data_IF_823005165351
#
_entry.id   IF_823005165351
#
_cell.length_a   1.000
_cell.length_b   1.000
_cell.length_c   1.000
_cell.angle_alpha   90.00
_cell.angle_beta   90.00
_cell.angle_gamma   90.00
#
_symmetry.space_group_name_H-M   'P 1'
#
loop_
_entity.id
_entity.type
_entity.pdbx_description
1 polymer ?
#
# COMPACT_ATOMS: atom_id res chain seq x y z
N UNK A 1 -2.36 7.26 9.85
CA UNK A 1 -2.27 5.92 10.61
C UNK A 1 -3.69 6.72 11.22
N UNK A 2 -4.68 5.40 10.90
CA UNK A 2 -6.46 5.38 11.43
C UNK A 2 -6.38 4.23 11.99
N UNK A 3 -8.16 4.09 12.84
CA UNK A 3 -8.00 2.65 13.65
C UNK A 3 -8.86 1.79 12.39
N UNK A 4 -8.42 1.05 12.75
CA UNK A 4 -9.10 -0.43 11.98
C UNK A 4 -10.98 -0.52 11.77
N UNK A 5 -11.51 0.70 12.54
CA UNK A 5 -13.22 0.92 12.19
C UNK A 5 -13.19 1.59 10.92
N UNK A 6 -12.33 2.23 10.21
CA UNK A 6 -12.43 2.65 8.78
C UNK A 6 -12.32 1.73 7.73
N UNK A 7 -11.61 0.41 8.04
CA UNK A 7 -11.92 -0.30 7.14
C UNK A 7 -13.36 -1.19 6.97
N UNK A 8 -14.19 -0.79 7.66
CA UNK A 8 -15.39 -1.29 7.66
C UNK A 8 -15.99 -0.85 8.98
N UNK A 9 -17.08 0.32 8.57
CA UNK A 9 -17.66 1.16 9.62
C UNK A 9 -19.06 0.49 9.93
N UNK A 10 -19.32 -0.71 9.59
CA UNK A 10 -20.58 -1.39 9.37
C UNK A 10 -20.07 -2.22 10.49
N UNK A 11 -19.07 -2.67 10.66
CA UNK A 11 -18.52 -3.65 11.72
C UNK A 11 -18.69 -2.85 13.15
N UNK A 12 -19.76 -3.12 14.01
CA UNK A 12 -19.43 -2.31 15.41
C UNK A 12 -18.38 -3.07 16.66
N UNK A 13 -17.67 -3.98 15.89
CA UNK A 13 -16.69 -4.85 16.92
C UNK A 13 -15.28 -3.79 16.81
N UNK A 14 -15.16 -3.35 15.58
CA UNK A 14 -13.76 -2.63 15.42
C UNK A 14 -13.72 -1.68 16.18
N UNK A 15 -15.01 -0.78 16.19
CA UNK A 15 -15.21 0.65 17.27
C UNK A 15 -13.79 0.80 18.45
N UNK A 16 -13.91 -0.27 18.85
CA UNK A 16 -13.16 -0.65 20.37
C UNK A 16 -11.96 -1.19 20.29
N UNK A 17 -11.05 -1.74 18.97
CA UNK A 17 -10.03 -2.39 18.75
C UNK A 17 -8.84 -1.00 18.83
N UNK A 18 -7.97 -1.12 19.52
CA UNK A 18 -6.73 -0.19 19.46
C UNK A 18 -5.40 -0.57 19.34
N UNK A 19 -6.07 -2.56 19.20
CA UNK A 19 -4.14 -3.01 19.16
C UNK A 19 -3.97 -3.12 17.43
N UNK A 20 -4.42 -2.92 16.53
CA UNK A 20 -4.39 -2.66 15.16
C UNK A 20 -4.56 -1.24 14.53
N UNK A 21 -3.88 -1.20 13.42
CA UNK A 21 -4.42 0.20 12.89
C UNK A 21 -4.17 0.20 11.34
N UNK A 22 -4.68 0.99 10.71
CA UNK A 22 -4.19 1.29 9.23
C UNK A 22 -3.07 2.23 9.05
N UNK A 23 -2.38 2.18 7.91
CA UNK A 23 -1.95 3.01 7.40
C UNK A 23 -1.94 3.37 5.68
N UNK A 24 -3.06 4.33 5.60
CA UNK A 24 -3.82 4.40 4.50
C UNK A 24 -5.10 3.71 4.74
N UNK A 25 -5.34 3.40 3.50
CA UNK A 25 -6.73 2.67 3.08
C UNK A 25 -6.47 0.82 3.38
N UNK A 26 -4.91 0.56 2.88
CA UNK A 26 -4.76 -0.56 2.38
C UNK A 26 -3.76 -1.45 3.04
N UNK A 27 -3.33 -0.73 3.68
CA UNK A 27 -2.20 -1.90 5.04
C UNK A 27 -2.57 -1.80 6.34
N UNK A 28 -2.79 -2.91 6.81
CA UNK A 28 -3.23 -3.23 8.30
C UNK A 28 -2.02 -3.29 9.04
N UNK A 29 -1.63 -2.89 9.95
CA UNK A 29 -0.27 -2.85 10.98
C UNK A 29 -1.26 -3.83 12.31
N UNK A 30 -0.75 -5.07 12.90
CA UNK A 30 -0.74 -5.54 14.18
C UNK A 30 0.53 -5.80 14.58
N UNK A 31 0.66 -4.94 15.71
CA UNK A 31 2.17 -4.64 16.48
C UNK A 31 1.89 -5.76 17.23
N UNK A 32 3.10 -6.01 17.32
CA UNK A 32 3.81 -8.13 18.45
C UNK A 32 3.33 -7.95 19.22
N UNK A 33 2.84 -6.76 20.19
CA UNK A 33 2.52 -6.95 21.68
C UNK A 33 0.70 -7.31 21.67
N UNK A 34 0.11 -7.14 20.55
CA UNK A 34 -1.21 -7.37 20.06
C UNK A 34 -1.57 -8.35 20.92
N UNK A 35 -2.76 -8.66 21.80
CA UNK A 35 -3.48 -9.64 21.78
C UNK A 35 -4.52 -10.26 21.30
N UNK A 36 -4.91 -11.04 20.58
CA UNK A 36 -6.29 -11.30 19.56
C UNK A 36 -7.02 -10.31 19.06
N UNK A 37 -6.54 -9.26 18.46
CA UNK A 37 -6.85 -7.96 17.90
C UNK A 37 -8.21 -8.81 16.88
N UNK A 38 -8.92 -7.56 16.97
CA UNK A 38 -10.36 -7.75 16.15
C UNK A 38 -9.50 -7.50 15.04
N UNK A 39 -9.71 -8.05 13.71
CA UNK A 39 -9.60 -7.76 12.67
C UNK A 39 -10.41 -7.05 11.71
N UNK A 40 -10.73 -6.48 10.75
CA UNK A 40 -11.47 -6.06 9.34
C UNK A 40 -11.65 -7.52 8.79
N UNK A 41 -13.35 -7.55 8.40
CA UNK A 41 -13.42 -8.63 7.68
C UNK A 41 -12.89 -8.09 5.67
N UNK A 42 -12.96 -9.43 5.39
CA UNK A 42 -12.14 -9.43 3.89
C UNK A 42 -11.06 -9.86 3.74
N UNK A 43 -10.60 -9.88 2.33
CA UNK A 43 -9.21 -10.52 1.76
C UNK A 43 -8.27 -9.60 2.27
N UNK A 44 -7.06 -10.13 3.15
CA UNK A 44 -6.01 -9.40 3.78
C UNK A 44 -5.01 -10.36 4.04
N UNK A 45 -4.03 -10.17 3.21
CA UNK A 45 -2.45 -11.36 2.64
C UNK A 45 -1.39 -10.61 3.53
N UNK A 46 -0.67 -11.35 4.24
CA UNK A 46 0.71 -11.30 5.05
C UNK A 46 2.14 -10.31 3.91
N UNK A 47 1.91 -8.95 4.58
CA UNK A 47 2.93 -8.73 3.32
C UNK A 47 4.16 -8.68 4.05
N UNK A 48 5.52 -9.19 3.32
CA UNK A 48 6.94 -9.33 3.69
C UNK A 48 7.58 -7.88 2.95
N UNK A 49 8.03 -6.80 3.42
CA UNK A 49 8.63 -5.73 2.80
C UNK A 49 10.08 -6.26 2.18
N UNK A 50 10.77 -7.09 2.60
CA UNK A 50 12.10 -7.45 2.66
C UNK A 50 12.24 -8.54 2.55
N UNK A 51 12.46 -9.46 1.29
CA UNK A 51 12.77 -10.84 0.87
C UNK A 51 14.04 -11.32 1.76
N UNK A 52 13.56 -12.71 2.24
CA UNK A 52 14.45 -13.27 3.01
C UNK A 52 14.95 -13.09 4.26
N UNK A 53 14.08 -11.91 4.94
CA UNK A 53 14.67 -11.72 6.67
C UNK A 53 13.32 -12.51 7.45
N UNK A 54 14.07 -12.94 8.24
CA UNK A 54 13.79 -13.38 9.73
C UNK A 54 12.45 -12.84 10.17
N UNK A 55 11.74 -12.49 10.71
CA UNK A 55 10.87 -12.03 11.40
C UNK A 55 11.21 -11.92 12.58
N UNK A 56 11.49 -11.12 13.15
CA UNK A 56 11.69 -10.78 14.26
C UNK A 56 10.53 -11.05 15.24
N UNK A 57 10.62 -11.67 16.16
CA UNK A 57 9.06 -11.63 17.49
C UNK A 57 9.03 -10.50 17.84
N UNK A 58 9.78 -9.07 17.63
CA UNK A 58 8.93 -8.38 18.12
C UNK A 58 7.98 -7.22 16.45
N UNK A 59 8.67 -7.80 15.56
CA UNK A 59 8.03 -6.98 14.41
C UNK A 59 6.80 -7.14 14.50
N UNK A 60 6.05 -5.83 13.79
CA UNK A 60 4.69 -5.97 13.50
C UNK A 60 4.11 -6.67 12.43
N UNK A 61 3.51 -7.32 12.35
CA UNK A 61 2.56 -8.04 10.96
C UNK A 61 2.04 -6.69 10.42
N UNK A 62 2.71 -6.94 8.89
CA UNK A 62 1.87 -6.12 8.03
C UNK A 62 1.01 -6.98 6.53
N UNK A 63 -0.27 -6.53 6.25
CA UNK A 63 -1.17 -7.61 5.77
C UNK A 63 -1.57 -5.80 4.71
N UNK A 64 -1.84 -6.71 3.30
CA UNK A 64 -2.06 -5.74 2.14
C UNK A 64 -3.77 -6.44 1.97
N UNK A 65 -4.40 -5.18 2.15
CA UNK A 65 -6.13 -5.52 1.49
C UNK A 65 -5.93 -6.15 0.43
N UNK A 66 -7.23 -7.14 -0.13
CA UNK A 66 -7.33 -7.55 -1.61
C UNK A 66 -8.26 -6.20 -2.35
N UNK A 67 -7.81 -6.61 -3.61
CA UNK A 67 -7.87 -5.14 -4.47
C UNK A 67 -6.95 -4.33 -4.07
N UNK A 68 -5.66 -3.93 -4.05
CA UNK A 68 -4.67 -3.17 -3.95
C UNK A 68 -3.68 -3.84 -4.25
N UNK A 69 -3.20 -2.14 -4.98
CA UNK A 69 -1.84 -2.05 -5.08
C UNK A 69 -0.86 -1.42 -4.68
N UNK A 70 0.08 -2.03 -3.77
CA UNK A 70 1.00 -0.71 -3.08
C UNK A 70 2.35 -0.50 -3.77
N UNK A 71 2.63 0.69 -4.48
CA UNK A 71 3.94 1.05 -4.83
C UNK A 71 4.79 0.82 -3.76
N UNK A 72 6.25 0.42 -3.76
CA UNK A 72 7.12 0.73 -2.66
C UNK A 72 8.40 0.85 -3.84
N UNK A 73 9.34 1.73 -3.06
CA UNK A 73 10.86 2.36 -3.22
C UNK A 73 11.67 0.80 -2.57
N UNK A 74 12.65 1.58 -3.28
CA UNK A 74 14.14 1.06 -2.33
C UNK A 74 14.13 1.41 -0.89
N UNK A 75 15.14 0.60 -0.35
CA UNK A 75 15.04 1.49 1.69
C UNK A 75 16.15 2.66 1.05
N UNK A 76 15.89 3.96 1.27
CA UNK A 76 16.76 4.91 1.55
C UNK A 76 17.23 5.55 2.36
N UNK A 77 18.26 6.26 3.27
CA UNK A 77 19.00 6.67 3.81
C UNK A 77 18.25 8.41 3.99
N UNK A 78 18.32 9.07 3.18
CA UNK A 78 17.60 10.55 3.15
C UNK A 78 16.89 10.27 2.14
N UNK A 79 16.38 11.61 2.40
CA UNK A 79 15.05 11.90 1.29
C UNK A 79 15.10 12.63 0.15
N UNK A 80 16.84 12.99 -0.19
CA UNK A 80 16.94 13.60 -1.52
C UNK A 80 17.64 11.93 -2.26
N UNK A 81 17.53 10.90 -2.01
CA UNK A 81 17.61 9.86 -2.83
C UNK A 81 16.26 9.31 -3.48
N UNK A 82 16.61 9.21 -4.93
CA UNK A 82 15.45 8.33 -6.00
C UNK A 82 14.76 7.12 -5.30
N UNK A 83 14.31 7.09 -4.25
CA UNK A 83 13.48 5.94 -3.86
C UNK A 83 12.90 4.77 -4.48
N UNK A 84 11.97 5.22 -5.94
CA UNK A 84 10.77 4.44 -7.07
C UNK A 84 12.05 4.30 -7.87
N UNK A 85 13.09 4.03 -7.88
CA UNK A 85 14.32 3.77 -9.03
C UNK A 85 14.99 2.72 -8.26
N UNK A 86 14.88 0.74 -8.52
CA UNK A 86 13.76 1.03 -9.37
C UNK A 86 12.33 0.68 -8.21
N UNK A 87 11.20 0.31 -8.69
CA UNK A 87 9.82 0.31 -8.50
C UNK A 87 9.37 -0.64 -8.26
N UNK A 88 8.92 -1.31 -7.11
CA UNK A 88 8.16 -2.77 -6.57
C UNK A 88 6.76 -2.41 -6.60
N UNK A 89 6.00 -3.37 -7.13
CA UNK A 89 4.71 -3.18 -6.69
C UNK A 89 4.09 -4.80 -6.15
N UNK A 90 3.52 -4.32 -5.06
CA UNK A 90 3.03 -5.24 -4.10
C UNK A 90 1.63 -5.75 -4.35
N UNK A 91 0.94 -6.40 -5.11
CA UNK A 91 -0.15 -6.82 -5.56
C UNK A 91 -1.21 -7.81 -4.66
N UNK A 92 -2.45 -7.48 -3.98
CA UNK A 92 -3.27 -8.41 -3.29
C UNK A 92 -4.30 -8.19 -4.63
N UNK A 93 -4.69 -9.57 -4.82
CA UNK A 93 -6.13 -9.46 -6.13
C UNK A 93 -7.35 -9.57 -4.91
N UNK A 94 -8.26 -8.69 -5.44
CA UNK A 94 -9.50 -8.83 -4.70
C UNK A 94 -10.90 -10.04 -5.30
N UNK A 95 -11.31 -10.72 -4.30
CA UNK A 95 -12.17 -12.08 -5.19
C UNK A 95 -12.79 -12.40 -6.31
N UNK A 96 -12.52 -11.28 -7.35
CA UNK A 96 -12.71 -10.80 -8.52
C UNK A 96 -11.80 -11.22 -9.96
N UNK A 97 -10.37 -11.87 -8.48
CA UNK A 97 -8.91 -11.35 -8.93
C UNK A 97 -8.27 -10.07 -9.63
N UNK A 98 -8.86 -9.02 -9.42
CA UNK A 98 -8.79 -7.37 -9.64
C UNK A 98 -7.74 -6.44 -8.75
N UNK A 99 -7.36 -5.92 -8.88
CA UNK A 99 -6.70 -5.02 -8.10
C UNK A 99 -6.19 -3.54 -8.81
N UNK A 100 -6.00 -2.72 -7.97
CA UNK A 100 -6.04 -0.99 -8.32
C UNK A 100 -4.68 -0.23 -7.49
N UNK A 101 -4.13 0.66 -7.69
CA UNK A 101 -3.35 1.52 -6.56
C UNK A 101 -2.38 2.70 -7.72
N UNK A 102 -2.22 3.87 -7.06
CA UNK A 102 -1.78 4.74 -6.66
C UNK A 102 -0.62 5.23 -6.59
N UNK A 103 0.50 5.80 -7.25
CA UNK A 103 1.49 6.22 -7.24
C UNK A 103 1.83 8.19 -7.15
N UNK A 104 1.84 8.84 -6.20
CA UNK A 104 1.90 10.48 -6.67
C UNK A 104 3.02 10.97 -6.26
N UNK A 105 3.85 11.30 -7.08
CA UNK A 105 5.02 12.34 -6.89
C UNK A 105 5.14 13.40 -7.88
N UNK A 106 5.60 14.13 -7.18
CA UNK A 106 6.04 15.54 -7.29
C UNK A 106 7.45 16.18 -6.66
N UNK A 107 8.04 17.17 -6.48
CA UNK A 107 9.49 17.76 -6.31
C UNK A 107 9.71 17.68 -4.73
N UNK A 108 8.48 17.29 -4.12
CA UNK A 108 8.59 17.19 -2.47
C UNK A 108 8.44 18.27 -1.52
N UNK A 109 9.12 19.18 -2.61
CA UNK A 109 8.97 21.07 -1.88
C UNK A 109 8.32 21.91 -2.81
N UNK A 110 7.66 22.87 -2.24
CA UNK A 110 7.38 23.96 -2.63
C UNK A 110 5.73 24.09 -3.43
N UNK A 111 5.66 25.02 -4.39
CA UNK A 111 3.78 24.44 -4.90
C UNK A 111 3.98 24.19 -6.36
N UNK A 112 5.33 23.45 -6.93
CA UNK A 112 5.19 23.47 -8.07
C UNK A 112 3.82 22.47 -8.91
N UNK A 113 3.10 21.86 -8.01
CA UNK A 113 2.13 20.98 -8.25
C UNK A 113 0.77 22.04 -8.64
N UNK A 114 1.08 23.10 -8.37
CA UNK A 114 -0.51 23.99 -9.13
C UNK A 114 0.10 23.98 -10.06
N UNK A 115 1.21 24.47 -10.63
CA UNK A 115 1.49 24.27 -12.27
C UNK A 115 1.67 23.13 -12.88
N UNK A 116 1.12 22.03 -12.40
CA UNK A 116 1.20 20.36 -12.87
C UNK A 116 2.61 19.67 -12.93
N UNK A 117 3.49 20.24 -12.04
CA UNK A 117 5.02 19.65 -11.82
C UNK A 117 4.39 18.47 -10.87
N UNK A 118 4.18 17.55 -11.27
CA UNK A 118 3.72 16.13 -10.74
C UNK A 118 3.24 14.99 -11.59
N UNK A 119 3.40 13.59 -10.99
CA UNK A 119 3.23 12.79 -11.70
C UNK A 119 2.00 11.91 -10.98
N UNK A 120 0.80 11.57 -11.13
CA UNK A 120 0.12 10.41 -10.62
C UNK A 120 0.09 9.32 -11.75
N UNK A 121 0.73 8.40 -11.58
CA UNK A 121 0.67 6.60 -11.74
C UNK A 121 -0.37 6.19 -11.69
N UNK A 122 -1.75 5.61 -12.42
CA UNK A 122 -2.70 4.54 -12.10
C UNK A 122 -2.35 3.07 -12.29
N UNK A 123 -2.15 1.99 -11.54
CA UNK A 123 -1.68 1.03 -11.68
C UNK A 123 -3.00 0.25 -11.72
N UNK A 124 -3.20 -1.18 -12.76
CA UNK A 124 -4.27 -1.82 -12.35
C UNK A 124 -4.11 -3.30 -12.81
N UNK A 125 -4.17 -4.14 -11.83
CA UNK A 125 -4.12 -5.70 -12.07
C UNK A 125 -5.35 -6.38 -12.01
N UNK A 126 -5.45 -7.82 -13.22
CA UNK A 126 -6.21 -8.29 -13.67
C UNK A 126 -5.86 -9.76 -13.64
N UNK A 127 -6.32 -10.77 -12.98
CA UNK A 127 -5.75 -12.32 -13.58
C UNK A 127 -6.72 -12.68 -14.67
N UNK A 128 -6.33 -13.11 -15.25
CA UNK A 128 -6.99 -14.26 -16.52
C UNK A 128 -6.53 -15.93 -16.13
N UNK A 129 -7.26 -16.46 -16.25
CA UNK A 129 -6.80 -17.88 -15.59
C UNK A 129 -5.59 -18.01 -14.75
N UNK A 130 -4.10 -18.23 -14.96
CA UNK A 130 -3.51 -18.53 -14.59
C UNK A 130 -2.22 -17.11 -14.84
N UNK A 131 -2.69 -16.81 -15.01
CA UNK A 131 -2.08 -15.20 -15.74
C UNK A 131 -2.09 -14.03 -14.72
N UNK A 132 -1.70 -13.22 -14.00
CA UNK A 132 -1.43 -11.87 -13.77
C UNK A 132 -1.16 -10.46 -14.43
N UNK A 133 -1.84 -10.19 -14.80
CA UNK A 133 -1.69 -9.00 -15.49
C UNK A 133 -1.72 -7.35 -15.05
N UNK A 134 -0.64 -6.99 -14.78
CA UNK A 134 -0.64 -5.69 -14.26
C UNK A 134 0.00 -4.65 -15.18
N UNK A 135 -0.84 -3.11 -15.63
CA UNK A 135 -0.57 -2.27 -16.35
C UNK A 135 -0.69 -0.93 -15.27
N UNK A 136 0.05 0.18 -15.97
CA UNK A 136 0.17 1.55 -16.03
C UNK A 136 -0.57 1.72 -17.05
N UNK A 137 -2.19 2.32 -16.04
CA UNK A 137 -3.62 2.71 -16.92
C UNK A 137 -3.76 4.17 -16.95
N UNK A 138 -2.78 5.10 -16.39
CA UNK A 138 -2.93 6.59 -16.47
C UNK A 138 -1.47 7.11 -15.85
N UNK A 139 -1.30 7.79 -16.53
CA UNK A 139 -0.71 8.99 -16.02
C UNK A 139 -0.65 10.40 -15.94
N UNK A 140 -0.61 11.37 -15.03
CA UNK A 140 -1.63 12.72 -14.76
C UNK A 140 -0.37 13.87 -14.48
N UNK A 141 -0.60 15.01 -14.95
CA UNK A 141 0.99 15.76 -14.70
C UNK A 141 1.51 15.84 -15.34
N UNK A 142 2.96 16.67 -15.43
CA UNK A 142 3.55 17.13 -16.34
C UNK A 142 5.23 16.07 -16.12
N UNK A 143 5.51 16.06 -14.81
CA UNK A 143 6.56 15.35 -14.44
C UNK A 143 6.57 14.22 -14.79
N UNK A 144 8.03 13.79 -15.54
CA UNK A 144 8.64 12.60 -15.56
C UNK A 144 9.04 12.01 -14.80
N UNK A 145 8.41 10.33 -15.05
CA UNK A 145 9.04 9.26 -13.43
C UNK A 145 10.47 8.91 -13.41
N UNK A 146 11.05 9.33 -14.48
CA UNK A 146 12.73 9.43 -14.18
C UNK A 146 13.15 10.69 -13.80
N UNK A 147 12.47 11.78 -13.81
CA UNK A 147 13.55 12.98 -12.94
C UNK A 147 13.17 12.92 -11.68
#
# INVERSE_FOLDING_TARGET
MAPVFFADTKDSRLRAEEQAFLLGENLLVVPAFAKNPILPSGIWEELNLIEGEKQDKYQAKLSIRGGSIIPAGKIIQNAGENSFDPLSLFVCLDANGKANGKLYLDSGDGFGFHKGDYALLTFNAEKNKNTVTVKISGQQGKRNCND
#
